data_IF_689350935302
#
_entry.id   IF_689350935302
#
_cell.length_a   1.000
_cell.length_b   1.000
_cell.length_c   1.000
_cell.angle_alpha   90.00
_cell.angle_beta   90.00
_cell.angle_gamma   90.00
#
_symmetry.space_group_name_H-M   'P 1'
#
loop_
_entity.id
_entity.type
_entity.pdbx_description
1 polymer ?
#
# COMPACT_ATOMS: atom_id res chain seq x y z
N UNK A 1 33.50 45.35 -73.36
CA UNK A 1 33.74 44.17 -72.62
C UNK A 1 33.18 44.21 -71.16
N UNK A 2 31.74 44.13 -70.84
CA UNK A 2 31.41 44.10 -69.75
C UNK A 2 31.68 43.13 -68.62
N UNK A 3 32.14 44.21 -67.91
CA UNK A 3 32.23 43.77 -66.02
C UNK A 3 30.60 43.19 -65.18
N UNK A 4 30.62 42.39 -65.41
CA UNK A 4 29.46 41.78 -63.85
C UNK A 4 30.25 41.59 -63.08
N UNK A 5 29.68 42.37 -62.09
CA UNK A 5 30.39 42.41 -60.40
C UNK A 5 28.95 41.61 -59.63
N UNK A 6 29.20 40.05 -59.71
CA UNK A 6 27.75 39.75 -58.49
C UNK A 6 27.93 40.34 -57.54
N UNK A 7 26.91 40.65 -56.66
CA UNK A 7 26.72 41.21 -55.00
C UNK A 7 26.17 39.43 -54.65
N UNK A 8 26.99 39.16 -53.82
CA UNK A 8 26.32 38.16 -52.64
C UNK A 8 25.16 38.53 -51.78
N UNK A 9 23.88 38.23 -51.81
CA UNK A 9 23.15 37.69 -50.31
C UNK A 9 23.67 36.89 -49.56
N UNK A 10 23.97 37.28 -48.58
CA UNK A 10 24.27 36.89 -46.98
C UNK A 10 22.68 36.51 -46.19
N UNK A 11 21.86 35.27 -46.44
CA UNK A 11 20.64 34.86 -46.30
C UNK A 11 20.73 35.04 -44.38
N UNK A 12 20.14 35.67 -43.20
CA UNK A 12 20.34 35.59 -42.20
C UNK A 12 19.02 34.48 -41.51
N UNK A 13 19.44 33.57 -41.17
CA UNK A 13 18.19 32.41 -40.98
C UNK A 13 18.27 33.12 -39.70
N UNK A 14 17.10 33.73 -38.99
CA UNK A 14 16.15 33.90 -37.93
C UNK A 14 15.54 32.47 -37.82
N UNK A 15 16.70 31.57 -36.81
CA UNK A 15 16.39 30.58 -35.78
C UNK A 15 15.15 31.14 -34.40
N UNK A 16 14.13 30.81 -34.88
CA UNK A 16 12.71 30.89 -34.00
C UNK A 16 12.81 29.47 -33.14
N UNK A 17 13.06 30.59 -31.48
CA UNK A 17 13.25 29.37 -30.61
C UNK A 17 12.09 29.30 -30.03
N UNK A 18 11.40 27.93 -30.27
CA UNK A 18 10.13 27.49 -29.61
C UNK A 18 10.16 27.60 -27.92
N UNK A 19 10.05 28.30 -27.58
CA UNK A 19 9.45 28.14 -25.86
C UNK A 19 8.66 26.74 -25.49
N UNK A 20 9.57 25.49 -25.68
CA UNK A 20 8.40 24.71 -24.86
C UNK A 20 7.89 24.77 -23.63
N UNK A 21 6.82 24.96 -22.88
CA UNK A 21 5.87 25.69 -21.91
C UNK A 21 6.09 23.84 -21.45
N UNK A 22 7.18 23.37 -20.61
CA UNK A 22 6.57 22.30 -19.38
C UNK A 22 5.50 22.67 -18.41
N UNK A 23 4.49 22.39 -19.01
CA UNK A 23 3.14 22.84 -17.33
C UNK A 23 3.33 21.93 -16.55
N UNK A 24 3.81 22.09 -15.55
CA UNK A 24 3.77 21.53 -14.62
C UNK A 24 2.71 20.29 -14.15
N UNK A 25 2.85 19.25 -14.39
CA UNK A 25 1.51 18.01 -14.12
C UNK A 25 1.78 18.43 -12.35
N UNK A 26 0.04 18.98 -12.37
CA UNK A 26 -0.27 19.00 -10.90
C UNK A 26 -0.48 17.93 -10.56
N UNK A 27 -0.19 17.13 -9.10
CA UNK A 27 -0.26 16.71 -8.60
C UNK A 27 -1.25 16.57 -8.09
N UNK A 28 -2.44 16.25 -8.00
CA UNK A 28 -3.66 16.89 -7.37
C UNK A 28 -3.32 16.11 -5.92
N UNK A 29 -3.62 17.16 -4.96
CA UNK A 29 -3.69 17.69 -3.79
C UNK A 29 -5.05 16.85 -3.70
N UNK A 30 -4.76 15.43 -2.84
CA UNK A 30 -6.65 15.31 -2.71
C UNK A 30 -6.22 15.57 -1.15
N UNK A 31 -7.60 16.27 -0.77
CA UNK A 31 -8.10 17.14 0.11
C UNK A 31 -8.64 15.61 1.20
N UNK A 32 -8.15 16.10 2.26
CA UNK A 32 -8.20 14.88 3.36
C UNK A 32 -9.40 14.97 3.91
N UNK A 33 -9.98 15.78 3.27
CA UNK A 33 -11.75 15.86 3.51
C UNK A 33 -12.90 14.77 3.58
N UNK A 34 -11.99 13.69 2.39
CA UNK A 34 -12.97 12.28 2.00
C UNK A 34 -12.71 11.25 3.02
N UNK A 35 -11.42 11.70 3.87
CA UNK A 35 -11.21 10.24 4.13
C UNK A 35 -11.78 10.56 5.87
N UNK A 36 -12.66 8.80 5.69
CA UNK A 36 -13.38 8.39 6.89
C UNK A 36 -12.43 7.89 8.01
N UNK A 37 -12.17 8.16 9.58
CA UNK A 37 -11.77 7.16 10.25
C UNK A 37 -12.01 5.80 9.93
N UNK A 38 -11.78 4.20 10.27
CA UNK A 38 -12.44 3.32 10.31
C UNK A 38 -12.01 2.83 11.51
N UNK A 39 -11.11 3.45 12.85
CA UNK A 39 -10.87 3.55 14.32
C UNK A 39 -11.62 4.64 15.14
N UNK A 40 -11.83 4.38 15.84
CA UNK A 40 -12.64 5.70 17.06
C UNK A 40 -11.67 6.19 18.02
N UNK A 41 -10.48 5.42 17.91
CA UNK A 41 -9.66 5.80 19.10
C UNK A 41 -9.52 5.13 20.47
N UNK A 42 -11.03 4.77 20.96
CA UNK A 42 -11.02 4.40 21.99
C UNK A 42 -11.27 3.22 22.04
N UNK A 43 -12.16 2.33 21.64
CA UNK A 43 -12.57 0.87 21.62
C UNK A 43 -12.14 0.37 20.40
N UNK A 44 -12.86 -1.32 20.38
CA UNK A 44 -12.77 -1.85 18.89
C UNK A 44 -14.33 -1.51 18.31
N UNK A 45 -15.44 -0.94 18.85
CA UNK A 45 -16.42 -0.71 17.93
C UNK A 45 -16.24 -0.60 16.53
N UNK A 46 -16.81 -1.27 15.16
CA UNK A 46 -16.81 -1.23 14.07
C UNK A 46 -15.82 -2.51 13.83
N UNK A 47 -14.93 -3.48 14.80
CA UNK A 47 -14.32 -4.03 14.32
C UNK A 47 -14.72 -5.67 15.48
N UNK A 48 -14.18 -6.51 14.64
CA UNK A 48 -15.32 -7.47 14.95
C UNK A 48 -13.52 -8.91 14.97
N UNK A 49 -13.99 -10.38 14.87
CA UNK A 49 -12.70 -11.58 14.79
C UNK A 49 -11.99 -11.43 16.25
N UNK A 50 -10.62 -11.38 15.92
CA UNK A 50 -10.04 -11.46 17.18
C UNK A 50 -9.87 -10.53 18.34
N UNK A 51 -10.96 -9.89 18.60
CA UNK A 51 -11.14 -8.68 19.73
C UNK A 51 -10.03 -9.29 20.96
N UNK A 52 -10.08 -10.30 21.40
CA UNK A 52 -9.33 -10.50 22.29
C UNK A 52 -7.21 -10.42 22.11
N UNK A 53 -7.13 -9.94 21.24
CA UNK A 53 -6.16 -10.41 20.64
C UNK A 53 -5.75 -9.01 20.57
N UNK A 54 -6.47 -7.70 20.59
CA UNK A 54 -5.89 -6.09 20.35
C UNK A 54 -6.70 -5.31 21.86
N UNK A 55 -6.54 -4.05 21.67
CA UNK A 55 -6.66 -3.14 22.52
C UNK A 55 -6.89 -1.78 21.99
N UNK A 56 -7.57 -0.71 22.41
CA UNK A 56 -7.38 0.92 22.73
C UNK A 56 -6.49 1.13 23.53
N UNK A 57 -5.74 2.24 23.35
CA UNK A 57 -4.80 2.98 24.40
C UNK A 57 -4.17 4.44 23.43
N UNK A 58 -4.84 5.61 24.13
CA UNK A 58 -3.85 6.81 23.88
C UNK A 58 -4.07 6.98 22.34
N UNK A 59 -5.56 6.63 22.05
CA UNK A 59 -6.18 6.88 20.67
C UNK A 59 -5.52 5.97 19.35
N UNK A 60 -4.58 5.14 19.81
CA UNK A 60 -3.80 4.14 18.96
C UNK A 60 -5.09 2.37 19.40
N UNK A 61 -4.68 1.82 18.37
CA UNK A 61 -5.08 0.70 18.17
C UNK A 61 -3.94 -0.55 18.13
N UNK A 62 -3.81 -1.36 18.94
CA UNK A 62 -2.53 -1.85 19.59
C UNK A 62 -2.85 -3.80 19.57
N UNK A 63 -1.74 -4.24 18.42
CA UNK A 63 -2.07 -5.81 18.67
C UNK A 63 -1.17 -6.12 20.15
N UNK A 64 -1.56 -7.31 20.53
CA UNK A 64 -1.46 -7.80 21.59
C UNK A 64 -0.22 -8.76 21.57
N UNK A 65 1.11 -8.52 22.06
CA UNK A 65 2.09 -9.64 22.05
C UNK A 65 1.94 -11.08 22.95
N UNK A 66 2.14 -12.20 21.55
CA UNK A 66 1.51 -12.97 21.95
C UNK A 66 0.38 -13.73 21.82
N UNK A 67 -0.17 -13.05 21.37
CA UNK A 67 -2.03 -13.28 21.08
C UNK A 67 -2.05 -12.80 19.45
N UNK A 68 -2.31 -11.76 18.78
CA UNK A 68 -2.94 -11.09 17.88
C UNK A 68 -4.15 -11.86 17.02
N UNK A 69 -4.10 -12.01 16.01
CA UNK A 69 -5.21 -12.97 15.18
C UNK A 69 -5.67 -11.69 14.47
N UNK A 70 -7.19 -12.28 13.42
CA UNK A 70 -7.21 -11.41 12.63
C UNK A 70 -8.29 -10.65 12.83
N UNK A 71 -8.57 -9.23 12.80
CA UNK A 71 -9.58 -8.64 13.29
C UNK A 71 -9.87 -7.23 11.72
N UNK A 72 -10.95 -7.59 11.76
CA UNK A 72 -11.71 -7.47 10.72
C UNK A 72 -12.34 -5.99 10.91
N UNK A 73 -12.79 -5.06 9.80
CA UNK A 73 -13.50 -3.92 10.03
C UNK A 73 -15.01 -5.23 9.98
N UNK A 74 -16.02 -4.28 10.17
CA UNK A 74 -17.39 -4.27 10.30
C UNK A 74 -17.86 -4.28 8.74
N UNK A 75 -17.45 -3.14 8.14
CA UNK A 75 -17.68 -3.09 6.54
C UNK A 75 -17.19 -3.78 5.92
N UNK A 76 -17.54 -3.99 4.54
CA UNK A 76 -16.66 -4.32 3.60
C UNK A 76 -16.26 -3.18 2.44
N UNK A 77 -15.70 -3.25 1.57
CA UNK A 77 -14.84 -2.34 0.95
C UNK A 77 -14.45 -2.50 -0.35
N UNK A 78 -14.63 -2.03 -1.68
CA UNK A 78 -14.69 -2.75 -2.93
C UNK A 78 -13.26 -1.85 -3.88
N UNK A 79 -13.30 -0.36 -3.97
CA UNK A 79 -12.14 0.08 -4.52
C UNK A 79 -12.04 1.69 -3.41
N UNK A 80 -10.49 1.49 -2.92
CA UNK A 80 -10.68 2.70 -1.60
C UNK A 80 -9.32 3.17 -1.91
N UNK A 81 -8.58 4.04 -1.11
CA UNK A 81 -7.61 4.52 -0.20
C UNK A 81 -7.72 4.30 1.32
N UNK A 82 -6.01 3.27 1.68
CA UNK A 82 -6.27 3.15 3.01
C UNK A 82 -5.02 4.18 3.43
N UNK A 83 -5.16 4.95 4.21
CA UNK A 83 -3.89 5.49 5.10
C UNK A 83 -3.86 4.90 6.62
N UNK A 84 -2.76 5.15 6.70
CA UNK A 84 -2.28 4.59 8.46
C UNK A 84 -1.07 4.88 8.96
N UNK A 85 -0.76 4.87 10.23
CA UNK A 85 0.20 5.20 10.67
C UNK A 85 0.78 3.77 11.72
N UNK A 86 1.72 3.25 11.11
CA UNK A 86 2.50 2.44 12.79
C UNK A 86 3.39 2.00 12.86
N UNK A 87 3.67 1.81 14.08
CA UNK A 87 5.30 1.23 14.80
C UNK A 87 5.32 0.19 14.89
N UNK A 88 6.62 -0.13 15.11
CA UNK A 88 7.15 -2.01 14.80
C UNK A 88 7.39 -1.78 15.95
N UNK A 89 8.02 -3.68 16.72
CA UNK A 89 8.99 -3.73 18.18
C UNK A 89 9.27 -4.67 16.63
N UNK A 90 10.64 -5.24 17.78
CA UNK A 90 12.04 -5.95 17.16
C UNK A 90 11.16 -7.44 16.94
N UNK A 91 11.22 -7.55 15.23
CA UNK A 91 11.18 -9.03 14.52
C UNK A 91 8.74 -9.06 14.09
N UNK A 92 8.40 -8.03 14.50
CA UNK A 92 6.95 -7.94 14.41
C UNK A 92 7.05 -8.15 13.17
N UNK A 93 5.81 -8.86 13.07
CA UNK A 93 5.06 -9.52 12.14
C UNK A 93 3.85 -9.30 12.22
N UNK A 94 2.86 -8.42 10.94
CA UNK A 94 1.56 -8.41 11.07
C UNK A 94 1.11 -8.51 9.06
N UNK A 95 -0.20 -7.91 9.06
CA UNK A 95 -0.42 -7.44 7.64
C UNK A 95 -1.70 -6.95 8.03
N UNK A 96 -1.90 -5.67 6.28
CA UNK A 96 -2.77 -5.31 5.90
C UNK A 96 -3.81 -6.18 4.93
N UNK A 97 -4.67 -6.85 5.07
CA UNK A 97 -5.34 -7.65 4.35
C UNK A 97 -6.98 -6.84 4.13
N UNK A 98 -6.70 -6.75 2.85
CA UNK A 98 -7.62 -6.44 2.22
C UNK A 98 -8.72 -6.95 1.23
N UNK A 99 -10.13 -6.62 0.91
CA UNK A 99 -11.44 -7.59 0.22
C UNK A 99 -11.16 -9.19 0.89
N UNK A 100 -11.02 -9.36 2.29
CA UNK A 100 -10.91 -10.69 3.07
C UNK A 100 -12.33 -10.65 3.04
N UNK A 101 -12.70 -11.83 2.49
CA UNK A 101 -14.22 -12.71 3.04
C UNK A 101 -14.02 -12.33 5.02
N UNK A 102 -15.62 -12.37 5.20
CA UNK A 102 -15.63 -12.64 6.97
C UNK A 102 -15.51 -14.43 7.03
N UNK A 103 -14.54 -14.70 7.85
CA UNK A 103 -14.39 -15.75 8.66
C UNK A 103 -13.76 -16.49 7.31
N UNK A 104 -12.58 -16.31 6.88
CA UNK A 104 -11.71 -16.89 5.60
C UNK A 104 -11.59 -18.50 6.42
N UNK A 105 -12.32 -19.72 5.30
CA UNK A 105 -12.10 -21.21 5.45
C UNK A 105 -10.06 -21.37 5.24
N UNK A 106 -9.48 -20.27 4.84
CA UNK A 106 -7.89 -20.03 4.54
C UNK A 106 -7.36 -19.22 5.48
N UNK A 107 -5.82 -18.87 5.34
CA UNK A 107 -5.43 -17.40 5.52
C UNK A 107 -6.25 -16.62 4.89
N UNK A 108 -6.21 -15.27 5.65
CA UNK A 108 -6.76 -14.00 5.27
C UNK A 108 -5.66 -14.00 3.69
N UNK A 109 -4.73 -13.85 3.92
CA UNK A 109 -3.40 -13.80 2.60
C UNK A 109 -4.18 -14.20 0.90
N UNK A 110 -4.44 -15.45 1.14
CA UNK A 110 -5.04 -16.01 0.04
C UNK A 110 -6.61 -16.61 0.05
N UNK A 111 -7.86 -16.25 0.95
CA UNK A 111 -8.65 -15.95 0.50
C UNK A 111 -9.29 -14.34 0.40
N UNK A 112 -8.51 -13.56 1.10
CA UNK A 112 -8.56 -11.66 0.16
C UNK A 112 -7.34 -11.76 -0.55
N UNK A 113 -6.77 -10.52 0.62
CA UNK A 113 -5.33 -9.90 -0.74
C UNK A 113 -4.64 -9.53 0.97
N UNK A 114 -3.13 -9.62 0.81
CA UNK A 114 -2.23 -9.02 2.40
C UNK A 114 -1.32 -8.03 1.57
N UNK A 115 -1.07 -6.85 2.22
CA UNK A 115 -0.22 -5.98 2.15
C UNK A 115 1.02 -6.36 3.06
N UNK A 116 2.40 -7.07 3.31
CA UNK A 116 3.13 -6.98 4.69
C UNK A 116 3.30 -6.39 5.93
N UNK A 117 3.28 -6.61 6.95
CA UNK A 117 3.93 -5.26 7.67
C UNK A 117 4.90 -6.04 8.25
N UNK A 118 5.79 -6.09 8.58
CA UNK A 118 6.96 -6.80 8.76
C UNK A 118 8.48 -6.00 9.36
N UNK A 119 8.99 -6.09 10.43
CA UNK A 119 10.39 -6.19 10.71
C UNK A 119 11.48 -6.26 9.70
N UNK A 120 11.34 -5.62 8.62
CA UNK A 120 12.49 -6.37 7.61
C UNK A 120 14.17 -6.74 8.37
N UNK A 121 14.24 -6.23 9.25
CA UNK A 121 15.91 -6.12 9.45
C UNK A 121 15.90 -7.27 10.61
N UNK A 122 14.82 -7.82 11.35
CA UNK A 122 14.89 -9.04 12.32
C UNK A 122 15.65 -10.54 11.64
N UNK A 123 16.34 -10.58 12.22
CA UNK A 123 17.69 -11.52 12.08
C UNK A 123 16.81 -12.76 11.19
N UNK A 124 15.80 -13.20 11.85
CA UNK A 124 14.98 -14.25 11.70
C UNK A 124 14.29 -14.36 10.26
N UNK A 125 13.96 -13.47 9.59
CA UNK A 125 13.52 -12.77 8.34
C UNK A 125 14.47 -12.82 7.29
N UNK A 126 15.79 -12.95 7.43
CA UNK A 126 17.40 -12.86 6.37
C UNK A 126 17.14 -13.68 5.01
N UNK A 127 15.81 -14.68 5.37
CA UNK A 127 15.95 -15.63 4.23
C UNK A 127 14.63 -15.81 3.26
N UNK A 128 14.00 -14.75 3.61
CA UNK A 128 12.31 -14.70 3.14
C UNK A 128 12.76 -14.06 1.36
N UNK A 129 11.69 -15.09 0.85
CA UNK A 129 11.14 -14.35 -0.56
C UNK A 129 11.05 -13.06 -1.11
N UNK A 130 11.30 -12.60 -2.32
CA UNK A 130 11.27 -11.07 -2.47
C UNK A 130 9.70 -10.85 -1.64
N UNK A 131 8.52 -11.70 -2.36
CA UNK A 131 7.37 -11.04 -2.04
C UNK A 131 6.58 -11.38 -0.31
N UNK A 132 7.52 -11.48 0.63
CA UNK A 132 7.57 -11.69 1.61
C UNK A 132 8.14 -10.65 2.82
N UNK A 133 8.63 -9.78 1.74
CA UNK A 133 9.01 -8.80 3.00
C UNK A 133 7.77 -7.60 2.87
N UNK A 134 8.23 -6.38 3.84
CA UNK A 134 7.51 -5.49 4.22
C UNK A 134 6.45 -4.93 2.92
N UNK A 135 5.42 -4.56 2.84
CA UNK A 135 4.62 -3.78 1.60
C UNK A 135 4.06 -4.77 0.25
N UNK A 136 5.02 -5.55 0.48
CA UNK A 136 4.63 -6.48 -0.77
C UNK A 136 3.40 -6.99 -0.56
N UNK A 137 2.67 -6.98 -1.84
CA UNK A 137 1.74 -7.78 -2.21
C UNK A 137 1.55 -9.14 -2.00
N UNK A 138 1.75 -10.27 -0.86
CA UNK A 138 1.95 -11.45 -0.27
C UNK A 138 1.95 -12.34 -1.14
N UNK A 139 2.61 -13.19 -1.51
CA UNK A 139 2.63 -14.13 -2.87
C UNK A 139 2.64 -13.61 -4.16
N UNK A 140 2.47 -12.42 -4.62
CA UNK A 140 2.11 -11.90 -5.76
C UNK A 140 2.84 -11.09 -6.06
N UNK A 141 3.27 -9.74 -5.12
CA UNK A 141 4.17 -8.65 -6.08
C UNK A 141 5.05 -8.15 -4.78
N UNK A 142 6.49 -8.24 -5.08
CA UNK A 142 7.48 -7.73 -4.14
C UNK A 142 7.93 -6.44 -4.44
N UNK A 143 7.86 -5.52 -2.72
CA UNK A 143 7.92 -4.36 -2.75
C UNK A 143 9.57 -4.19 -2.59
N UNK A 144 9.89 -2.62 -3.60
CA UNK A 144 11.35 -2.09 -2.80
C UNK A 144 11.43 -2.23 -1.29
N UNK A 145 12.59 -2.54 -1.24
CA UNK A 145 13.08 -2.21 0.30
C UNK A 145 13.69 -1.08 0.68
N UNK A 146 13.98 -0.95 1.85
CA UNK A 146 14.70 0.45 2.63
C UNK A 146 13.70 1.57 3.04
N UNK A 147 12.66 1.53 2.87
CA UNK A 147 11.68 3.02 3.19
C UNK A 147 11.03 2.32 4.65
N UNK A 148 11.39 1.80 5.56
CA UNK A 148 11.35 1.53 6.45
C UNK A 148 11.99 2.96 7.44
N UNK A 149 11.47 3.47 8.36
CA UNK A 149 12.44 3.78 9.46
C UNK A 149 12.66 3.06 10.55
N UNK A 150 13.55 3.40 11.30
CA UNK A 150 13.61 2.29 12.52
C UNK A 150 12.59 1.87 13.05
N UNK A 151 13.37 0.29 13.80
CA UNK A 151 11.79 0.11 14.65
C UNK A 151 12.05 0.73 15.80
N UNK A 152 10.82 0.89 16.09
CA UNK A 152 10.40 1.94 17.15
C UNK A 152 10.03 3.54 16.58
N UNK A 153 9.80 3.74 15.19
CA UNK A 153 9.83 4.99 15.09
C UNK A 153 8.22 4.57 14.08
N UNK A 154 7.73 5.66 14.27
CA UNK A 154 6.29 5.94 13.24
C UNK A 154 6.32 5.81 12.03
N UNK A 155 5.77 4.64 10.96
CA UNK A 155 6.07 4.77 9.33
C UNK A 155 4.38 5.48 9.28
N UNK A 156 4.46 5.73 8.18
CA UNK A 156 2.83 6.50 7.34
C UNK A 156 2.71 5.31 6.08
N UNK A 157 2.03 4.70 5.80
CA UNK A 157 1.21 4.08 4.57
C UNK A 157 -0.02 4.01 3.75
N UNK A 158 0.30 4.07 2.91
CA UNK A 158 -1.19 4.45 1.89
C UNK A 158 -1.32 3.13 1.05
N UNK A 159 -2.27 2.44 1.14
CA UNK A 159 -2.56 1.46 0.19
C UNK A 159 -3.87 2.28 -0.76
N UNK A 160 -3.46 2.41 -1.93
CA UNK A 160 -4.87 1.95 -3.29
C UNK A 160 -4.76 0.88 -3.47
N UNK A 161 -6.37 0.94 -3.77
CA UNK A 161 -6.81 -0.70 -4.61
C UNK A 161 -7.80 0.08 -5.09
N UNK A 162 -7.57 -0.19 -6.79
CA UNK A 162 -8.69 0.61 -7.45
C UNK A 162 -9.10 -0.68 -9.24
N UNK A 163 -10.32 -1.38 -8.78
CA UNK A 163 -10.14 -2.57 -10.16
C UNK A 163 -9.06 -3.50 -9.59
N UNK A 164 -8.01 -4.07 -10.32
CA UNK A 164 -6.92 -4.72 -10.49
C UNK A 164 -5.57 -3.74 -10.10
N UNK A 165 -5.57 -2.72 -9.91
CA UNK A 165 -4.33 -1.87 -9.51
C UNK A 165 -4.55 -1.63 -8.00
N UNK A 166 -3.07 -1.95 -7.62
CA UNK A 166 -2.92 -2.27 -6.69
C UNK A 166 -1.15 -1.15 -5.88
N UNK A 167 -1.22 0.07 -5.36
CA UNK A 167 -0.37 0.99 -4.86
C UNK A 167 -0.32 1.07 -3.05
N UNK A 168 1.16 0.66 -2.86
CA UNK A 168 1.58 0.71 -1.41
C UNK A 168 3.10 1.70 -1.73
N UNK A 169 2.31 3.05 -1.03
CA UNK A 169 3.31 4.03 -0.78
C UNK A 169 3.45 4.20 0.66
N UNK A 170 5.19 4.19 1.19
CA UNK A 170 5.47 4.61 2.24
C UNK A 170 6.30 5.35 2.58
N UNK A 171 6.04 5.78 3.74
CA UNK A 171 6.85 7.09 3.99
C UNK A 171 6.85 8.40 2.91
N UNK A 172 6.16 8.60 2.01
CA UNK A 172 5.89 9.22 0.86
C UNK A 172 6.71 8.20 -0.19
N UNK A 173 6.69 7.25 -0.53
CA UNK A 173 7.71 6.41 -1.68
C UNK A 173 6.94 5.29 -1.98
N UNK A 174 6.66 5.47 -3.62
CA UNK A 174 5.70 4.33 -3.87
C UNK A 174 6.92 2.87 -3.86
N UNK A 175 6.12 1.82 -3.02
CA UNK A 175 7.16 0.81 -2.94
C UNK A 175 6.32 -0.39 -3.82
N UNK A 176 5.68 -0.47 -4.12
CA UNK A 176 4.36 -1.02 -5.15
C UNK A 176 3.64 -0.39 -6.34
N UNK A 177 3.86 -0.67 -7.24
CA UNK A 177 2.59 -0.34 -8.42
C UNK A 177 2.30 -1.15 -9.07
N UNK A 178 0.77 -2.03 -9.17
CA UNK A 178 0.87 -3.69 -9.71
C UNK A 178 -0.24 -3.29 -9.90
N UNK A 179 -0.88 -3.75 -11.45
CA UNK A 179 -2.31 -4.68 -11.93
C UNK A 179 -1.89 -6.08 -11.73
N UNK A 180 -2.80 -6.38 -10.98
CA UNK A 180 -3.44 -8.22 -10.86
C UNK A 180 -3.82 -8.85 -11.90
N UNK A 181 -4.05 -8.47 -13.12
CA UNK A 181 -4.71 -8.68 -14.35
C UNK A 181 -3.53 -9.70 -14.43
N UNK A 182 -3.33 -10.04 -14.84
CA UNK A 182 -2.10 -11.10 -15.15
C UNK A 182 -1.74 -12.25 -14.31
N UNK A 183 -2.23 -11.66 -13.03
CA UNK A 183 -2.12 -12.46 -11.73
C UNK A 183 -3.00 -13.72 -11.27
N UNK A 184 -4.35 -12.70 -11.42
CA UNK A 184 -5.75 -13.28 -12.04
C UNK A 184 -6.03 -14.16 -13.00
N UNK A 185 -5.31 -14.30 -14.15
CA UNK A 185 -5.43 -15.04 -15.35
C UNK A 185 -4.26 -16.23 -15.22
N UNK A 186 -3.18 -16.12 -14.53
CA UNK A 186 -1.97 -16.75 -15.10
C UNK A 186 -1.35 -17.60 -13.49
N UNK A 187 -1.74 -16.96 -12.31
CA UNK A 187 -1.47 -17.06 -11.51
C UNK A 187 -0.29 -16.20 -10.56
N UNK A 188 -0.02 -16.76 -9.17
CA UNK A 188 1.06 -15.59 -8.60
C UNK A 188 2.67 -16.58 -8.68
N UNK A 189 3.21 -15.51 -7.98
CA UNK A 189 4.71 -15.85 -8.35
C UNK A 189 5.06 -16.68 -6.93
N UNK A 190 4.21 -16.85 -6.32
CA UNK A 190 4.54 -18.15 -5.17
C UNK A 190 4.12 -19.25 -5.54
N UNK A 191 3.15 -19.67 -6.87
CA UNK A 191 2.60 -20.51 -7.50
C UNK A 191 1.47 -21.30 -6.60
N UNK A 192 0.91 -20.76 -5.32
CA UNK A 192 0.27 -20.88 -4.50
C UNK A 192 -1.56 -20.63 -5.15
N UNK A 193 -2.10 -21.26 -5.15
CA UNK A 193 -3.81 -21.28 -5.10
C UNK A 193 -3.96 -19.76 -4.24
N UNK A 194 -4.64 -18.99 -5.18
CA UNK A 194 -5.07 -17.84 -4.47
C UNK A 194 -6.56 -17.04 -4.60
N UNK A 195 -7.22 -18.09 -4.21
CA UNK A 195 -9.07 -17.76 -4.69
C UNK A 195 -9.31 -16.13 -4.59
N UNK A 196 -8.52 -15.35 -3.51
CA UNK A 196 -8.82 -14.25 -2.90
C UNK A 196 -8.15 -12.66 -4.15
N UNK A 197 -7.69 -13.21 -5.16
CA UNK A 197 -7.29 -12.69 -6.34
C UNK A 197 -8.60 -12.01 -6.87
N UNK A 198 -10.10 -13.07 -7.14
CA UNK A 198 -11.00 -12.63 -7.89
C UNK A 198 -11.72 -12.08 -7.00
N UNK A 199 -11.54 -11.99 -5.89
CA UNK A 199 -12.52 -11.06 -4.72
C UNK A 199 -11.76 -9.42 -5.65
N UNK A 200 -13.30 -9.00 -5.34
CA UNK A 200 -12.99 -7.11 -5.49
C UNK A 200 -14.04 -6.20 -4.42
N UNK A 201 -14.39 -7.01 -3.36
CA UNK A 201 -14.98 -6.26 -1.89
C UNK A 201 -14.70 -7.32 -0.93
N UNK A 202 -14.75 -6.98 0.43
CA UNK A 202 -14.55 -7.48 1.21
C UNK A 202 -13.93 -6.49 2.72
N UNK A 203 -13.57 -7.30 3.65
CA UNK A 203 -12.97 -6.80 4.74
C UNK A 203 -11.35 -6.01 4.86
N UNK A 204 -11.26 -5.32 5.44
CA UNK A 204 -10.30 -4.82 6.03
C UNK A 204 -9.48 -5.87 7.16
N UNK A 205 -8.70 -6.17 7.12
CA UNK A 205 -8.08 -6.93 8.33
C UNK A 205 -6.79 -6.50 8.55
N UNK A 206 -6.34 -6.42 10.13
CA UNK A 206 -5.35 -6.27 10.48
C UNK A 206 -5.04 -7.95 11.02
N UNK A 207 -3.89 -8.45 9.96
CA UNK A 207 -3.44 -9.98 10.27
C UNK A 207 -2.59 -10.26 11.11
N UNK A 208 -2.93 -10.54 12.52
CA UNK A 208 -2.03 -10.13 13.44
C UNK A 208 -0.95 -11.59 13.85
N UNK A 209 0.10 -11.48 13.70
CA UNK A 209 1.29 -12.78 13.99
C UNK A 209 1.80 -12.95 15.43
N UNK A 210 1.20 -12.29 16.55
CA UNK A 210 1.55 -12.53 17.53
C UNK A 210 2.71 -11.40 18.36
N UNK A 211 2.97 -10.31 17.46
CA UNK A 211 3.48 -9.31 17.46
C UNK A 211 3.31 -8.31 18.22
N UNK A 212 3.19 -7.21 19.40
CA UNK A 212 3.11 -5.91 19.19
C UNK A 212 3.41 -5.48 18.12
N UNK A 213 2.24 -4.84 17.90
CA UNK A 213 2.46 -3.32 16.38
C UNK A 213 1.23 -2.42 16.90
N UNK A 214 1.67 -0.90 17.27
CA UNK A 214 0.73 0.01 17.41
C UNK A 214 0.13 0.54 15.99
N UNK A 215 -0.98 0.64 15.70
CA UNK A 215 -1.68 1.20 14.91
C UNK A 215 -2.36 2.48 14.93
N UNK A 216 -2.16 3.81 14.57
CA UNK A 216 -3.21 5.36 14.57
C UNK A 216 -3.46 5.85 12.83
N UNK A 217 -4.68 6.65 12.82
CA UNK A 217 -5.21 7.55 11.94
C UNK A 217 -5.43 6.11 11.22
N UNK A 218 -5.63 5.36 11.38
CA UNK A 218 -6.81 4.46 10.18
C UNK A 218 -7.79 4.97 9.32
N UNK A 219 -7.62 5.52 8.56
CA UNK A 219 -8.61 6.13 7.98
C UNK A 219 -8.44 5.97 5.70
N UNK A 220 -9.88 5.61 5.75
CA UNK A 220 -10.09 5.31 4.16
C UNK A 220 -10.89 5.85 3.30
N UNK A 221 -10.83 6.40 2.46
CA UNK A 221 -11.32 7.08 0.99
C UNK A 221 -12.05 6.19 0.37
N UNK A 222 -13.21 5.93 0.26
CA UNK A 222 -14.01 5.13 -0.51
C UNK A 222 -13.70 5.49 -1.99
N UNK A 223 -13.33 4.86 -2.98
CA UNK A 223 -13.57 5.03 -4.47
C UNK A 223 -14.31 5.29 -5.18
N UNK A 224 -14.95 5.58 -6.27
CA UNK A 224 -16.35 5.56 -7.14
C UNK A 224 -16.22 4.21 -8.18
#
# INVERSE_FOLDING_TARGET
>A
MLQFTTRKFTALCLLAFASLSVEPLVAEEHCDSDFVSIFNGKNLDGWEGATDGYYAKDGMLISKKDSGGNLFTDKEYKNFVLRFDFKLEPGANNGIGFHVPRHPKTSPAYAGKEIQILDDTAKKYAKLQKYQYHGSLYGTAPAKRGHLKPVGEWNTQELLVDGNKVKVTLNGTVIVDFDMTDAKKNGTIDHKDHPGLKREIGHICLCGHGAKIEFKNLRIKELK
#
